data_IF_874642161808
#
_entry.id   IF_874642161808
#
_cell.length_a   1.000
_cell.length_b   1.000
_cell.length_c   1.000
_cell.angle_alpha   90.00
_cell.angle_beta   90.00
_cell.angle_gamma   90.00
#
_symmetry.space_group_name_H-M   'P 1'
#
loop_
_entity.id
_entity.type
_entity.pdbx_description
1 polymer ?
#
# COMPACT_ATOMS: atom_id res chain seq x y z
N UNK A 1 15.44 59.11 -21.37
CA UNK A 1 14.25 57.57 -21.43
C UNK A 1 15.32 56.37 -21.24
N UNK A 2 15.41 56.01 -20.30
CA UNK A 2 16.25 54.84 -20.07
C UNK A 2 15.10 53.44 -20.31
N UNK A 3 15.20 52.73 -21.12
CA UNK A 3 14.46 51.31 -20.90
C UNK A 3 14.77 50.24 -20.04
N UNK A 4 14.20 50.19 -18.86
CA UNK A 4 14.10 49.35 -18.09
C UNK A 4 13.81 47.86 -18.70
N UNK A 5 14.54 47.01 -19.57
CA UNK A 5 14.04 45.51 -19.69
C UNK A 5 14.19 44.74 -18.32
N UNK A 6 12.51 44.38 -17.98
CA UNK A 6 12.57 43.64 -16.97
C UNK A 6 13.09 42.38 -17.03
N UNK A 7 14.47 41.86 -16.61
CA UNK A 7 15.02 40.36 -16.88
C UNK A 7 14.12 39.76 -16.28
N UNK A 8 13.17 39.10 -16.64
CA UNK A 8 12.25 37.55 -16.57
C UNK A 8 13.38 36.58 -15.64
N UNK A 9 13.19 36.30 -14.68
CA UNK A 9 13.66 35.41 -13.94
C UNK A 9 13.93 34.06 -15.26
N UNK A 10 15.26 33.78 -15.04
CA UNK A 10 15.60 32.67 -15.96
C UNK A 10 15.28 31.26 -15.62
N UNK A 11 14.13 30.15 -15.37
CA UNK A 11 13.76 29.68 -15.25
C UNK A 11 14.78 28.74 -15.20
N UNK A 12 15.40 27.34 -14.75
CA UNK A 12 16.40 26.94 -14.56
C UNK A 12 16.61 25.64 -15.78
N UNK A 13 17.23 26.00 -16.96
CA UNK A 13 16.45 24.73 -18.12
C UNK A 13 16.79 23.42 -17.23
N UNK A 14 15.26 22.43 -17.28
CA UNK A 14 15.17 20.80 -16.85
C UNK A 14 16.72 20.03 -17.46
N UNK A 15 17.81 19.61 -16.78
CA UNK A 15 18.74 18.88 -17.27
C UNK A 15 17.63 17.84 -18.19
N UNK A 16 18.12 18.04 -20.11
CA UNK A 16 17.53 17.35 -20.84
C UNK A 16 17.82 15.86 -20.71
N UNK A 17 17.14 15.10 -20.46
CA UNK A 17 16.89 13.28 -20.55
C UNK A 17 16.86 13.31 -21.55
N UNK A 18 17.68 12.10 -22.20
CA UNK A 18 17.89 11.48 -23.49
C UNK A 18 16.25 10.63 -22.97
N UNK A 19 15.34 10.27 -24.26
CA UNK A 19 14.15 9.48 -23.94
C UNK A 19 14.43 8.05 -23.68
N UNK A 20 15.81 7.53 -23.86
CA UNK A 20 16.27 5.97 -23.49
C UNK A 20 16.54 6.25 -22.06
N UNK A 21 17.51 7.25 -21.09
CA UNK A 21 17.37 7.40 -19.77
C UNK A 21 16.46 7.27 -19.25
N UNK A 22 15.53 7.98 -20.05
CA UNK A 22 14.26 8.57 -19.13
C UNK A 22 13.44 7.47 -18.85
N UNK A 23 13.35 6.16 -20.18
CA UNK A 23 12.64 5.20 -19.36
C UNK A 23 13.05 4.26 -19.02
N UNK A 24 14.63 4.25 -18.64
CA UNK A 24 15.06 3.40 -17.54
C UNK A 24 15.07 3.49 -16.27
N UNK A 25 14.95 5.09 -15.96
CA UNK A 25 14.64 5.76 -14.78
C UNK A 25 13.13 5.00 -14.27
N UNK A 26 12.50 5.21 -15.06
CA UNK A 26 10.67 5.08 -15.31
C UNK A 26 10.69 3.69 -14.60
N UNK A 27 11.85 2.57 -15.60
CA UNK A 27 11.47 1.16 -15.19
C UNK A 27 12.24 0.74 -13.68
N UNK A 28 13.15 1.58 -12.96
CA UNK A 28 13.68 1.25 -11.87
C UNK A 28 13.00 1.94 -10.89
N UNK A 29 12.55 2.81 -10.98
CA UNK A 29 11.10 3.20 -10.22
C UNK A 29 9.99 2.35 -10.14
N UNK A 30 9.48 1.70 -11.30
CA UNK A 30 8.58 0.53 -11.48
C UNK A 30 9.09 -0.67 -9.85
N UNK A 31 9.99 -0.93 -10.48
CA UNK A 31 11.17 -2.02 -10.13
C UNK A 31 10.73 -2.07 -8.68
N UNK A 32 11.40 -0.69 -8.23
CA UNK A 32 11.16 -0.86 -6.73
C UNK A 32 9.88 -0.79 -6.08
N UNK A 33 8.93 -0.31 -7.21
CA UNK A 33 7.39 -0.07 -6.53
C UNK A 33 7.17 -1.74 -6.65
N UNK A 34 7.62 -2.24 -7.32
CA UNK A 34 7.19 -4.12 -7.59
C UNK A 34 8.30 -4.66 -6.53
N UNK A 35 9.40 -4.44 -6.17
CA UNK A 35 9.67 -5.28 -5.07
C UNK A 35 9.23 -4.82 -3.45
N UNK A 36 8.88 -3.25 -3.59
CA UNK A 36 7.61 -3.30 -2.28
C UNK A 36 6.68 -3.98 -1.77
N UNK A 37 5.74 -4.17 -3.43
CA UNK A 37 5.10 -4.78 -3.21
C UNK A 37 4.59 -6.11 -3.22
N UNK A 38 6.15 -7.11 -3.68
CA UNK A 38 6.13 -8.22 -3.78
C UNK A 38 6.23 -8.67 -1.74
N UNK A 39 7.06 -7.86 -1.17
CA UNK A 39 7.66 -7.75 0.26
C UNK A 39 6.44 -7.27 0.73
N UNK A 40 5.55 -6.48 0.87
CA UNK A 40 4.33 -6.61 1.42
C UNK A 40 3.33 -7.44 1.44
N UNK A 41 3.10 -8.39 0.34
CA UNK A 41 2.04 -9.26 0.28
C UNK A 41 2.60 -10.85 0.39
N UNK A 42 4.02 -11.18 0.10
CA UNK A 42 4.20 -12.73 0.08
C UNK A 42 4.51 -12.91 1.22
N UNK A 43 4.99 -11.96 2.38
CA UNK A 43 4.73 -12.14 3.63
C UNK A 43 3.35 -13.44 4.49
N UNK A 44 2.28 -12.69 3.66
CA UNK A 44 1.09 -13.23 3.99
C UNK A 44 1.05 -15.10 3.91
N UNK A 45 1.42 -15.10 2.72
CA UNK A 45 1.84 -16.73 2.16
C UNK A 45 2.68 -17.38 3.46
N UNK A 46 3.66 -16.91 3.36
CA UNK A 46 4.66 -17.83 4.31
C UNK A 46 4.35 -17.72 5.44
N UNK A 47 3.75 -17.09 6.20
CA UNK A 47 3.43 -17.47 7.41
C UNK A 47 3.20 -18.40 8.18
N UNK A 48 2.61 -19.66 7.53
CA UNK A 48 3.19 -21.19 8.00
C UNK A 48 4.39 -21.45 8.03
N UNK A 49 5.25 -21.36 7.38
CA UNK A 49 6.48 -21.18 7.04
C UNK A 49 7.30 -20.80 8.10
N UNK A 50 7.37 -19.62 8.15
CA UNK A 50 7.89 -19.01 9.69
C UNK A 50 7.58 -19.39 10.95
N UNK A 51 6.15 -19.32 11.26
CA UNK A 51 5.36 -19.84 12.15
C UNK A 51 6.19 -21.56 12.58
N UNK A 52 6.33 -22.21 11.80
CA UNK A 52 7.26 -23.50 12.34
C UNK A 52 8.57 -23.34 12.26
N UNK A 53 9.02 -22.07 11.38
CA UNK A 53 10.64 -22.39 11.45
C UNK A 53 11.17 -22.02 13.44
N UNK A 54 10.25 -20.46 13.41
CA UNK A 54 10.43 -19.93 14.69
C UNK A 54 9.61 -20.84 15.84
N UNK A 55 9.03 -21.67 15.99
CA UNK A 55 8.04 -22.44 16.66
C UNK A 55 7.05 -21.64 17.50
N UNK A 56 6.85 -20.68 16.91
CA UNK A 56 5.69 -20.02 16.88
C UNK A 56 4.48 -20.07 16.75
N UNK A 57 3.35 -19.51 17.74
CA UNK A 57 1.75 -19.06 17.42
C UNK A 57 1.65 -18.70 16.06
N UNK A 58 0.38 -19.05 15.64
CA UNK A 58 -0.15 -18.66 14.35
C UNK A 58 -0.35 -16.63 14.48
N UNK A 59 -0.85 -16.82 15.78
CA UNK A 59 -1.45 -14.83 15.98
C UNK A 59 0.08 -14.46 16.30
N UNK A 60 1.53 -14.84 16.79
CA UNK A 60 2.71 -14.38 16.77
C UNK A 60 3.06 -13.90 15.48
N UNK A 61 2.71 -14.90 14.34
CA UNK A 61 3.44 -14.94 12.80
C UNK A 61 2.51 -13.60 12.41
N UNK A 62 1.37 -13.53 12.70
CA UNK A 62 0.40 -11.99 11.83
C UNK A 62 1.21 -11.18 12.18
N UNK A 63 1.91 -10.99 13.96
CA UNK A 63 2.58 -9.75 14.46
C UNK A 63 3.54 -9.32 13.22
N UNK A 64 4.47 -10.26 12.29
CA UNK A 64 5.08 -10.32 11.18
C UNK A 64 4.61 -9.23 10.32
N UNK A 65 3.57 -9.56 9.38
CA UNK A 65 2.72 -8.68 8.96
C UNK A 65 2.51 -7.01 9.50
N UNK A 66 2.14 -6.98 10.71
CA UNK A 66 1.85 -5.68 11.35
C UNK A 66 2.99 -5.18 11.64
N UNK A 67 4.09 -5.11 12.00
CA UNK A 67 5.44 -4.75 12.47
C UNK A 67 5.57 -4.06 11.24
N UNK A 68 5.56 -4.71 9.64
CA UNK A 68 5.67 -3.83 8.49
C UNK A 68 5.38 -2.59 7.96
N UNK A 69 3.50 -3.15 8.59
CA UNK A 69 2.80 -2.56 8.26
C UNK A 69 2.58 -0.81 8.81
N UNK A 70 3.08 -1.18 10.84
CA UNK A 70 3.10 -0.12 11.56
C UNK A 70 5.00 0.80 11.14
N UNK A 71 5.53 -0.13 10.47
CA UNK A 71 6.72 0.58 9.70
C UNK A 71 6.52 1.69 8.55
N UNK A 72 5.60 1.51 8.09
CA UNK A 72 4.80 2.45 7.12
C UNK A 72 3.95 3.43 7.29
N UNK A 73 3.17 3.26 8.74
CA UNK A 73 2.63 4.27 9.16
C UNK A 73 3.06 5.47 9.89
N UNK A 74 4.38 5.26 10.56
CA UNK A 74 5.16 5.58 11.15
C UNK A 74 6.26 6.25 10.09
N UNK A 75 6.48 5.59 9.21
CA UNK A 75 7.79 6.78 7.51
C UNK A 75 7.07 7.22 7.27
N UNK A 76 6.11 6.98 6.14
CA UNK A 76 5.10 7.86 5.22
C UNK A 76 5.08 8.88 6.04
N UNK A 77 4.61 9.57 6.88
CA UNK A 77 4.49 10.65 7.40
C UNK A 77 5.83 11.21 7.57
N UNK A 78 6.48 10.79 8.80
CA UNK A 78 7.78 11.34 9.07
C UNK A 78 8.70 11.53 8.22
N UNK A 79 9.05 10.52 7.30
CA UNK A 79 10.27 10.48 6.65
C UNK A 79 9.77 12.14 5.30
N UNK A 80 8.09 12.17 5.33
CA UNK A 80 7.67 13.05 4.22
C UNK A 80 7.92 14.65 4.76
N UNK A 81 7.50 14.59 6.15
CA UNK A 81 7.78 15.69 7.01
C UNK A 81 9.51 16.25 6.70
N UNK A 82 10.42 15.54 7.30
CA UNK A 82 11.39 16.18 7.49
C UNK A 82 12.01 16.23 6.18
N UNK A 83 11.82 15.17 5.45
CA UNK A 83 12.99 15.21 3.68
C UNK A 83 12.10 16.18 2.78
N UNK A 84 11.22 17.11 2.95
CA UNK A 84 11.02 18.10 2.30
C UNK A 84 11.65 18.79 1.17
N UNK A 85 13.16 19.23 1.95
CA UNK A 85 14.13 19.99 1.26
C UNK A 85 15.23 19.37 0.93
N UNK A 86 14.92 17.66 0.78
CA UNK A 86 16.08 16.99 0.16
C UNK A 86 16.14 16.48 -1.17
N UNK A 87 16.48 16.63 -2.00
CA UNK A 87 16.76 16.51 -3.20
C UNK A 87 16.53 15.12 -3.78
N UNK A 88 15.36 14.67 -4.46
CA UNK A 88 14.27 13.29 -4.83
C UNK A 88 15.63 12.53 -4.77
N UNK A 89 16.44 12.51 -6.01
CA UNK A 89 17.32 11.37 -6.24
C UNK A 89 18.00 10.81 -4.91
N UNK A 90 18.52 11.74 -4.01
CA UNK A 90 19.40 11.35 -2.59
C UNK A 90 18.12 10.90 -1.91
N UNK A 91 17.07 11.45 -1.75
CA UNK A 91 15.73 10.78 -0.67
C UNK A 91 15.74 8.91 -1.35
N UNK A 92 15.26 8.96 -2.71
CA UNK A 92 15.00 7.42 -3.49
C UNK A 92 16.08 6.56 -3.34
N UNK A 93 17.52 6.92 -3.36
CA UNK A 93 18.54 6.19 -2.90
C UNK A 93 18.73 5.76 -1.66
N UNK A 94 17.97 6.88 -0.55
CA UNK A 94 18.32 6.71 0.79
C UNK A 94 16.89 5.53 1.20
N UNK A 95 16.09 5.78 0.70
CA UNK A 95 14.63 4.90 0.72
C UNK A 95 15.15 3.73 0.22
N UNK A 96 15.59 3.20 -0.89
CA UNK A 96 15.91 2.19 -1.26
C UNK A 96 16.86 1.26 -0.40
N UNK A 97 17.78 2.21 -0.14
CA UNK A 97 18.73 1.72 0.74
C UNK A 97 18.40 1.08 2.02
N UNK A 98 17.54 1.85 2.95
CA UNK A 98 16.57 1.39 3.66
C UNK A 98 15.85 0.25 3.46
N UNK A 99 15.42 0.08 2.35
CA UNK A 99 14.25 -1.54 2.01
C UNK A 99 14.86 -2.24 1.73
N UNK A 100 16.08 -2.19 0.69
CA UNK A 100 16.91 -3.90 0.86
C UNK A 100 17.78 -4.10 1.91
N UNK A 101 18.13 -3.02 2.67
CA UNK A 101 18.62 -3.31 4.07
C UNK A 101 17.79 -4.67 5.12
N UNK A 102 16.56 -3.68 4.92
CA UNK A 102 14.94 -4.32 6.13
C UNK A 102 15.18 -5.44 5.43
N UNK A 103 14.82 -6.22 3.49
CA UNK A 103 15.18 -6.88 3.50
C UNK A 103 15.96 -8.35 3.72
N UNK A 104 17.09 -7.86 3.51
CA UNK A 104 18.68 -8.48 3.67
C UNK A 104 18.14 -8.62 5.45
N UNK A 105 18.27 -8.16 6.31
CA UNK A 105 18.15 -8.36 7.82
C UNK A 105 16.79 -9.28 7.77
N UNK A 106 15.76 -9.23 7.11
CA UNK A 106 15.02 -10.48 7.15
C UNK A 106 15.16 -11.57 6.72
N UNK A 107 16.25 -12.11 5.95
CA UNK A 107 17.08 -12.80 5.13
C UNK A 107 17.98 -13.26 6.44
N UNK A 108 18.33 -12.62 7.11
CA UNK A 108 19.89 -12.97 8.18
C UNK A 108 18.72 -13.12 9.49
N UNK A 109 17.52 -13.08 9.38
CA UNK A 109 16.80 -13.01 11.13
C UNK A 109 17.50 -14.31 11.78
N UNK A 110 17.63 -14.45 12.86
CA UNK A 110 18.08 -15.37 13.86
C UNK A 110 17.33 -15.96 14.66
N UNK A 111 16.04 -14.84 14.91
CA UNK A 111 15.23 -14.96 15.25
C UNK A 111 13.68 -14.14 15.44
N UNK A 112 12.78 -14.49 16.38
CA UNK A 112 11.53 -14.00 15.92
C UNK A 112 12.23 -12.26 16.42
N UNK A 113 12.10 -11.81 17.39
CA UNK A 113 12.43 -10.51 17.52
C UNK A 113 13.42 -9.36 16.24
N UNK A 114 14.45 -10.27 16.08
CA UNK A 114 14.92 -9.52 14.62
C UNK A 114 14.06 -9.57 13.52
N UNK A 115 13.50 -10.43 13.06
CA UNK A 115 12.64 -10.39 11.88
C UNK A 115 11.57 -9.37 12.82
N UNK A 116 11.20 -9.54 13.38
CA UNK A 116 10.09 -8.06 13.50
C UNK A 116 10.85 -7.25 13.50
N UNK A 117 12.15 -6.42 14.02
CA UNK A 117 12.79 -5.50 14.01
C UNK A 117 12.90 -5.35 12.37
N UNK A 118 13.36 -6.34 11.93
CA UNK A 118 13.78 -6.02 9.78
C UNK A 118 12.87 -5.63 8.84
N UNK A 119 11.48 -6.28 9.53
CA UNK A 119 10.03 -6.04 9.10
C UNK A 119 9.78 -5.04 9.04
N UNK A 120 9.61 -4.27 10.59
CA UNK A 120 9.65 -2.59 11.10
C UNK A 120 10.54 -1.63 9.95
N UNK A 121 11.85 -2.23 10.00
CA UNK A 121 12.39 -1.05 8.91
C UNK A 121 12.41 -1.69 7.54
N UNK A 122 11.72 -2.46 6.86
CA UNK A 122 11.61 -2.66 5.61
C UNK A 122 10.43 -1.63 5.33
N UNK A 123 9.60 -1.61 6.34
CA UNK A 123 8.29 -1.22 6.05
C UNK A 123 8.67 0.48 6.16
N UNK A 124 9.56 0.97 6.58
CA UNK A 124 9.65 2.42 6.78
C UNK A 124 9.47 3.04 5.54
N UNK A 125 10.58 2.95 4.63
CA UNK A 125 10.75 3.80 3.53
C UNK A 125 9.35 3.55 2.27
N UNK A 126 8.18 2.60 2.40
CA UNK A 126 7.52 2.13 1.57
C UNK A 126 6.91 3.30 1.06
N UNK A 127 5.58 4.00 2.09
CA UNK A 127 5.07 5.12 1.82
C UNK A 127 5.48 6.48 1.37
N UNK A 128 7.00 6.51 1.59
CA UNK A 128 7.41 7.73 1.11
C UNK A 128 8.24 7.45 -0.17
N UNK A 129 8.64 5.94 -0.81
CA UNK A 129 9.23 6.25 -2.06
C UNK A 129 7.86 5.93 -2.60
N UNK A 130 6.51 5.75 -2.69
CA UNK A 130 5.73 6.15 -3.80
C UNK A 130 5.56 7.13 -3.76
N UNK A 131 5.37 7.96 -3.07
CA UNK A 131 5.17 10.01 -3.26
C UNK A 131 6.01 10.24 -3.98
N UNK A 132 7.14 9.78 -3.60
CA UNK A 132 8.73 10.14 -4.57
C UNK A 132 8.78 10.28 -5.58
N UNK A 133 9.01 8.31 -5.50
CA UNK A 133 8.82 8.03 -7.25
C UNK A 133 7.94 8.51 -7.95
N UNK A 134 6.71 8.81 -7.63
CA UNK A 134 5.57 9.08 -8.71
C UNK A 134 5.71 10.41 -9.04
N UNK A 135 6.47 11.41 -7.84
CA UNK A 135 6.52 13.02 -8.44
C UNK A 135 7.51 13.42 -9.14
N UNK A 136 8.68 12.45 -9.00
CA UNK A 136 9.53 12.10 -9.69
C UNK A 136 9.31 11.64 -11.04
N UNK A 137 8.78 10.75 -11.44
CA UNK A 137 8.23 10.30 -12.68
C UNK A 137 7.28 11.14 -13.46
N UNK A 138 6.30 11.95 -12.43
CA UNK A 138 5.76 12.97 -13.22
C UNK A 138 6.69 14.25 -13.63
N UNK A 139 7.84 14.64 -12.77
CA UNK A 139 8.42 15.70 -13.14
C UNK A 139 9.45 15.25 -14.42
N UNK A 140 9.73 14.16 -14.77
CA UNK A 140 10.77 13.70 -16.14
C UNK A 140 9.93 13.63 -17.02
N UNK A 141 8.58 13.42 -16.91
CA UNK A 141 7.39 13.01 -17.95
C UNK A 141 7.24 14.34 -19.04
N UNK A 142 6.89 14.27 -20.52
CA UNK A 142 6.95 14.75 -21.47
C UNK A 142 5.46 16.09 -21.27
N UNK A 143 5.52 17.41 -21.58
CA UNK A 143 4.08 17.66 -21.00
C UNK A 143 2.87 16.88 -21.69
N UNK A 144 1.99 17.00 -20.52
CA UNK A 144 0.58 16.48 -20.91
C UNK A 144 0.85 15.13 -20.40
N UNK A 145 2.10 14.50 -20.36
CA UNK A 145 2.09 13.13 -19.64
C UNK A 145 2.43 12.31 -18.34
N UNK A 146 2.31 13.57 -17.87
CA UNK A 146 2.28 13.29 -16.09
C UNK A 146 1.82 12.62 -15.50
N UNK A 147 0.43 12.00 -16.03
CA UNK A 147 -0.36 11.06 -15.38
C UNK A 147 -0.12 9.87 -15.91
N UNK A 148 0.37 9.76 -16.91
CA UNK A 148 1.13 8.49 -17.16
C UNK A 148 2.52 8.00 -17.14
N UNK A 149 3.14 8.64 -16.22
CA UNK A 149 4.39 8.85 -15.59
C UNK A 149 4.36 7.52 -14.35
N UNK A 150 3.19 8.70 -13.67
CA UNK A 150 2.45 7.91 -12.35
C UNK A 150 2.26 6.74 -12.07
N UNK A 151 1.62 6.47 -13.27
CA UNK A 151 0.92 5.40 -13.61
C UNK A 151 1.70 4.49 -14.05
N UNK A 152 2.55 4.95 -14.29
CA UNK A 152 3.60 3.93 -14.99
C UNK A 152 4.86 3.24 -13.62
N UNK A 153 5.12 4.41 -12.66
CA UNK A 153 5.22 3.58 -11.35
C UNK A 153 4.61 2.87 -10.58
N UNK A 154 3.03 3.55 -10.21
CA UNK A 154 2.21 2.58 -9.71
C UNK A 154 2.17 1.08 -10.42
N UNK A 155 2.61 0.87 -11.78
CA UNK A 155 2.05 -0.13 -12.22
C UNK A 155 2.88 -1.39 -11.54
N UNK A 156 3.95 -1.06 -10.81
CA UNK A 156 5.11 -1.94 -10.49
C UNK A 156 4.55 -2.36 -9.35
N UNK A 157 3.34 -2.25 -8.37
CA UNK A 157 2.71 -2.67 -7.74
C UNK A 157 1.74 -3.73 -7.58
N UNK A 158 1.14 -3.35 -9.02
CA UNK A 158 0.14 -4.07 -9.66
C UNK A 158 0.88 -5.29 -10.22
N UNK A 159 1.83 -5.52 -10.94
CA UNK A 159 2.73 -6.12 -11.42
C UNK A 159 3.05 -7.20 -10.44
N UNK A 160 3.14 -6.56 -9.07
CA UNK A 160 4.12 -7.33 -7.74
C UNK A 160 2.73 -8.30 -7.40
N UNK A 161 1.51 -7.75 -7.53
CA UNK A 161 0.53 -8.40 -6.63
C UNK A 161 0.18 -9.81 -7.76
N UNK A 162 0.11 -9.44 -8.80
CA UNK A 162 -0.26 -10.71 -10.09
C UNK A 162 0.67 -11.07 -10.29
N UNK A 163 1.81 -11.02 -10.23
CA UNK A 163 3.17 -11.96 -10.72
C UNK A 163 4.18 -11.99 -9.20
N UNK A 164 4.25 -10.81 -9.17
CA UNK A 164 5.71 -11.01 -7.93
C UNK A 164 5.44 -11.91 -6.78
N UNK A 165 4.02 -11.37 -5.85
CA UNK A 165 3.75 -12.09 -4.91
C UNK A 165 3.34 -13.92 -5.29
N UNK A 166 3.23 -14.37 -5.89
CA UNK A 166 2.87 -15.97 -6.46
C UNK A 166 3.96 -16.69 -6.57
N UNK A 167 5.03 -15.72 -7.68
CA UNK A 167 6.21 -16.41 -7.52
C UNK A 167 7.20 -16.38 -6.48
N UNK A 168 7.07 -15.11 -5.84
CA UNK A 168 7.89 -15.15 -4.80
C UNK A 168 7.68 -16.53 -3.33
N UNK A 169 5.90 -16.49 -3.64
CA UNK A 169 5.33 -17.32 -2.65
C UNK A 169 5.89 -18.92 -3.08
N UNK A 170 5.65 -19.29 -4.43
CA UNK A 170 6.42 -20.25 -5.29
C UNK A 170 7.62 -20.92 -4.99
N UNK A 171 8.05 -20.17 -4.76
CA UNK A 171 10.16 -19.89 -5.00
C UNK A 171 9.83 -20.34 -2.86
N UNK A 172 9.45 -19.64 -2.55
CA UNK A 172 9.15 -19.81 -0.70
C UNK A 172 8.99 -21.57 -0.63
N UNK A 173 7.67 -21.66 -1.27
CA UNK A 173 7.50 -23.00 -0.70
C UNK A 173 8.60 -24.22 -1.44
N UNK A 174 9.22 -23.72 -2.42
CA UNK A 174 10.19 -24.88 -2.37
C UNK A 174 11.61 -25.05 -2.18
N UNK A 175 11.95 -23.92 -1.53
CA UNK A 175 13.15 -23.71 -1.32
C UNK A 175 13.17 -23.11 -0.03
N UNK A 176 12.38 -22.39 0.98
CA UNK A 176 12.08 -21.94 2.25
C UNK A 176 11.81 -20.40 1.79
N UNK A 177 11.29 -20.55 3.24
CA UNK A 177 10.35 -18.75 2.91
C UNK A 177 11.57 -17.61 2.69
N UNK A 178 12.91 -17.97 3.18
CA UNK A 178 13.95 -17.18 2.73
C UNK A 178 14.29 -16.74 1.72
N UNK A 179 14.40 -17.52 0.69
CA UNK A 179 14.52 -17.56 -0.88
C UNK A 179 13.44 -16.15 -1.52
N UNK A 180 12.57 -16.16 -0.77
CA UNK A 180 11.62 -15.10 -1.33
C UNK A 180 12.14 -13.59 -0.87
N UNK A 181 12.50 -13.80 0.48
CA UNK A 181 13.29 -12.16 1.29
C UNK A 181 14.57 -11.94 0.37
N UNK A 182 15.25 -13.31 -0.10
CA UNK A 182 16.59 -12.99 -0.96
C UNK A 182 16.11 -12.16 -2.20
N UNK A 183 14.98 -13.10 -3.37
CA UNK A 183 14.90 -12.33 -4.43
C UNK A 183 14.07 -10.90 -3.98
N UNK A 184 13.45 -10.81 -3.73
CA UNK A 184 13.50 -9.15 -2.81
C UNK A 184 14.43 -8.13 -2.40
N UNK A 185 15.50 -8.52 -1.76
CA UNK A 185 16.52 -8.38 -1.73
C UNK A 185 17.44 -7.91 -2.86
N UNK A 186 17.42 -8.72 -3.15
CA UNK A 186 18.13 -8.55 -5.41
C UNK A 186 17.05 -7.74 -5.82
N UNK A 187 16.29 -7.66 -5.87
CA UNK A 187 15.33 -6.40 -6.60
C UNK A 187 15.55 -5.16 -5.74
N UNK A 188 15.47 -4.86 -4.54
CA UNK A 188 15.63 -3.82 -4.07
C UNK A 188 17.43 -3.20 -4.34
N UNK A 189 18.16 -4.41 -4.16
CA UNK A 189 19.92 -4.03 -4.21
C UNK A 189 19.53 -3.32 -6.17
N UNK A 190 19.71 -3.79 -7.16
CA UNK A 190 19.03 -3.48 -8.51
C UNK A 190 18.56 -2.35 -8.49
N UNK A 191 17.46 -1.99 -8.18
CA UNK A 191 16.71 -0.92 -8.05
C UNK A 191 17.91 0.32 -7.68
N UNK A 192 18.36 0.17 -6.36
CA UNK A 192 19.32 0.90 -5.59
C UNK A 192 20.11 1.18 -6.99
N UNK A 193 20.77 0.55 -7.35
CA UNK A 193 21.89 0.89 -8.38
C UNK A 193 21.45 1.11 -9.50
N UNK A 194 20.58 0.58 -10.12
CA UNK A 194 20.05 1.33 -10.91
C UNK A 194 19.43 2.90 -11.18
N UNK A 195 18.91 3.41 -10.16
CA UNK A 195 18.37 4.57 -9.17
C UNK A 195 20.10 5.27 -8.86
N UNK A 196 21.21 5.16 -8.90
CA UNK A 196 22.56 5.36 -8.50
C UNK A 196 22.99 5.84 -9.55
N UNK A 197 23.25 5.10 -10.68
CA UNK A 197 23.52 5.71 -12.18
C UNK A 197 23.11 6.38 -12.97
N UNK A 198 21.56 5.64 -12.95
CA UNK A 198 20.57 6.09 -13.75
C UNK A 198 19.72 7.41 -13.33
N UNK A 199 19.86 8.02 -12.40
CA UNK A 199 19.06 8.96 -11.66
C UNK A 199 19.13 9.79 -11.76
N UNK A 200 18.83 10.91 -12.60
CA UNK A 200 19.78 12.70 -12.82
C UNK A 200 19.55 13.25 -11.46
N UNK A 201 20.49 14.17 -11.11
CA UNK A 201 20.20 14.99 -10.24
C UNK A 201 19.48 16.43 -10.36
N UNK A 202 18.26 15.82 -9.86
CA UNK A 202 17.18 16.85 -9.50
C UNK A 202 17.16 18.18 -8.57
N UNK A 203 16.86 19.49 -9.57
CA UNK A 203 16.75 20.66 -8.56
C UNK A 203 15.55 20.31 -7.96
N UNK A 204 15.78 21.24 -6.95
CA UNK A 204 15.10 21.30 -5.40
C UNK A 204 13.28 21.48 -6.01
N UNK A 205 12.47 20.12 -5.37
CA UNK A 205 11.08 20.45 -5.54
C UNK A 205 10.92 21.92 -5.04
N UNK A 206 9.23 22.38 -4.98
CA UNK A 206 9.32 23.55 -4.66
C UNK A 206 8.68 23.24 -3.17
N UNK A 207 9.32 23.43 -2.07
CA UNK A 207 9.26 23.42 -0.23
C UNK A 207 7.91 23.71 -0.37
N UNK A 208 6.89 22.54 -0.14
CA UNK A 208 5.62 22.55 0.48
C UNK A 208 5.81 23.39 2.27
N UNK A 209 5.35 24.17 2.27
CA UNK A 209 5.50 24.88 4.02
C UNK A 209 5.40 23.80 4.78
N UNK A 210 5.73 23.50 5.95
CA UNK A 210 5.63 22.53 6.95
C UNK A 210 4.16 22.72 7.50
N UNK A 211 3.52 23.71 7.71
CA UNK A 211 3.09 24.52 8.42
C UNK A 211 1.66 24.52 7.70
N UNK A 212 1.56 24.51 6.12
CA UNK A 212 0.20 24.44 5.00
C UNK A 212 -0.38 22.56 5.57
N UNK A 213 1.07 21.19 4.91
CA UNK A 213 1.50 20.09 5.38
C UNK A 213 0.50 20.11 6.26
N UNK A 214 1.27 20.30 7.95
CA UNK A 214 0.63 19.90 9.15
C UNK A 214 -1.02 20.29 9.59
N UNK A 215 -1.53 21.29 8.77
CA UNK A 215 -3.12 21.84 8.51
C UNK A 215 -3.98 20.41 8.30
N UNK A 216 -3.72 19.36 7.60
CA UNK A 216 -4.19 18.53 7.37
C UNK A 216 -5.20 17.76 8.87
N UNK A 217 -4.33 18.02 10.14
CA UNK A 217 -4.48 17.41 10.97
C UNK A 217 -5.47 17.95 11.33
N UNK A 218 -5.92 18.99 10.94
CA UNK A 218 -7.31 19.94 11.97
C UNK A 218 -8.47 19.63 11.33
N UNK A 219 -8.43 19.08 10.57
CA UNK A 219 -9.64 18.95 9.51
C UNK A 219 -10.40 17.44 9.86
N UNK A 220 -11.65 17.86 10.46
CA UNK A 220 -11.96 16.55 11.03
C UNK A 220 -12.65 15.38 10.01
N UNK A 221 -12.48 15.75 8.90
CA UNK A 221 -13.40 15.19 7.44
C UNK A 221 -12.23 14.37 7.00
N UNK A 222 -10.93 15.04 7.21
CA UNK A 222 -9.47 14.01 6.99
C UNK A 222 -9.38 13.00 7.97
N UNK A 223 -9.72 12.64 8.95
CA UNK A 223 -9.81 11.92 10.16
C UNK A 223 -10.70 11.36 9.65
N UNK A 224 -12.34 11.20 9.68
CA UNK A 224 -13.29 10.59 9.18
C UNK A 224 -12.92 9.71 8.09
N UNK A 225 -12.44 10.49 7.25
CA UNK A 225 -12.04 9.98 5.68
C UNK A 225 -10.55 8.50 6.19
N UNK A 226 -9.80 8.87 7.12
CA UNK A 226 -9.39 7.83 7.09
C UNK A 226 -9.54 6.65 8.33
N UNK A 227 -10.19 7.12 9.14
CA UNK A 227 -10.84 6.23 10.14
C UNK A 227 -11.91 5.44 9.47
N UNK A 228 -12.70 5.74 8.07
CA UNK A 228 -13.19 5.06 7.18
C UNK A 228 -12.37 3.93 6.79
N UNK A 229 -11.46 4.51 5.79
CA UNK A 229 -10.41 3.74 5.14
C UNK A 229 -9.96 2.81 6.05
N UNK A 230 -9.44 2.88 7.14
CA UNK A 230 -8.63 1.91 8.37
C UNK A 230 -9.51 1.26 8.59
N UNK A 231 -10.91 1.37 9.02
CA UNK A 231 -12.13 0.68 9.58
C UNK A 231 -12.32 -0.44 8.52
N UNK A 232 -13.39 0.54 7.57
CA UNK A 232 -13.96 -0.77 6.64
C UNK A 232 -12.59 -1.37 5.76
N UNK A 233 -11.37 -1.25 5.49
CA UNK A 233 -10.29 -1.96 5.08
C UNK A 233 -9.49 -3.50 5.74
N UNK A 234 -9.91 -2.60 6.74
CA UNK A 234 -9.17 -4.02 7.83
C UNK A 234 -9.74 -5.60 8.10
N UNK A 235 -11.08 -5.85 7.37
CA UNK A 235 -11.64 -6.79 7.33
C UNK A 235 -10.79 -7.54 6.02
N UNK A 236 -10.59 -6.82 5.05
CA UNK A 236 -9.93 -7.75 4.06
C UNK A 236 -8.54 -8.34 4.76
N UNK A 237 -7.56 -7.38 4.97
CA UNK A 237 -6.07 -7.83 5.25
C UNK A 237 -6.66 -8.78 6.89
N UNK A 238 -7.49 -8.96 7.74
CA UNK A 238 -7.85 -10.02 8.59
C UNK A 238 -7.74 -11.33 7.62
N UNK A 239 -8.27 -11.57 6.68
CA UNK A 239 -8.41 -12.06 5.92
C UNK A 239 -7.24 -13.10 5.34
N UNK A 240 -6.45 -12.05 4.91
CA UNK A 240 -5.59 -11.97 3.87
C UNK A 240 -4.46 -12.53 4.72
N UNK A 241 -4.12 -12.11 5.93
CA UNK A 241 -3.16 -12.47 6.66
C UNK A 241 -3.04 -13.94 6.88
N UNK A 242 -3.96 -14.68 7.24
CA UNK A 242 -4.21 -16.06 7.50
C UNK A 242 -4.74 -17.13 6.49
N UNK A 243 -4.80 -16.49 5.41
CA UNK A 243 -5.17 -17.02 3.71
C UNK A 243 -4.36 -18.48 3.76
N UNK A 244 -3.47 -18.43 4.15
CA UNK A 244 -2.42 -19.98 3.60
C UNK A 244 -3.17 -20.88 4.42
N UNK A 245 -3.26 -20.49 6.13
CA UNK A 245 -3.94 -21.65 7.30
C UNK A 245 -5.10 -21.77 6.76
N UNK A 246 -6.42 -20.36 6.69
CA UNK A 246 -7.74 -20.86 5.53
C UNK A 246 -7.86 -21.78 4.43
N UNK A 247 -6.91 -21.81 3.55
CA UNK A 247 -6.70 -22.49 2.25
C UNK A 247 -6.12 -24.02 2.74
N UNK A 248 -5.68 -24.28 3.13
CA UNK A 248 -5.02 -25.41 3.42
C UNK A 248 -5.47 -26.21 5.07
N UNK A 249 -5.79 -25.66 5.82
CA UNK A 249 -6.42 -26.25 6.97
C UNK A 249 -7.49 -26.55 6.83
N UNK A 250 -8.54 -25.40 6.20
CA UNK A 250 -10.03 -25.45 5.79
C UNK A 250 -10.34 -26.26 5.13
N UNK A 251 -9.45 -25.90 3.68
CA UNK A 251 -10.12 -26.06 2.26
C UNK A 251 -9.32 -26.99 1.81
N UNK A 252 -8.34 -27.97 2.38
CA UNK A 252 -7.38 -28.77 2.01
C UNK A 252 -6.88 -28.22 0.65
N UNK A 253 -6.28 -27.26 0.68
CA UNK A 253 -5.42 -27.11 -0.81
C UNK A 253 -4.16 -27.41 -0.57
N UNK A 254 -3.32 -28.29 -1.65
CA UNK A 254 -1.86 -28.32 -1.30
C UNK A 254 -1.15 -27.14 -1.15
N UNK A 255 -0.34 -26.85 -0.24
CA UNK A 255 0.19 -26.22 -0.11
C UNK A 255 1.21 -25.55 -1.33
N UNK A 256 1.93 -26.49 -2.12
CA UNK A 256 2.41 -25.86 -3.76
C UNK A 256 1.17 -25.31 -4.68
N UNK A 257 0.13 -25.09 -4.54
CA UNK A 257 -0.82 -24.23 -4.89
C UNK A 257 -1.52 -22.98 -4.17
N UNK A 258 -0.69 -22.74 -3.33
CA UNK A 258 -1.07 -21.31 -2.40
C UNK A 258 -0.80 -20.04 -3.54
N UNK A 259 0.47 -20.03 -4.55
CA UNK A 259 0.68 -19.45 -5.56
C UNK A 259 -0.74 -18.96 -5.94
N UNK A 260 -1.88 -19.73 -6.49
CA UNK A 260 -2.90 -19.69 -7.33
C UNK A 260 -3.92 -18.63 -6.67
N UNK A 261 -3.85 -19.13 -5.35
CA UNK A 261 -4.56 -18.30 -4.40
C UNK A 261 -4.43 -16.68 -4.45
N UNK A 262 -3.21 -16.71 -4.21
CA UNK A 262 -2.27 -14.85 -4.39
C UNK A 262 -2.31 -14.55 -5.93
N UNK A 263 -1.95 -14.93 -6.56
CA UNK A 263 -2.41 -14.51 -8.09
C UNK A 263 -3.90 -14.47 -8.09
N UNK A 264 -5.14 -14.84 -7.45
CA UNK A 264 -6.44 -14.25 -8.16
C UNK A 264 -6.67 -13.15 -6.97
N UNK A 265 -6.05 -12.93 -5.94
CA UNK A 265 -5.93 -11.89 -4.92
C UNK A 265 -5.87 -10.63 -5.91
N UNK A 266 -4.61 -11.04 -6.60
CA UNK A 266 -3.89 -9.57 -6.96
C UNK A 266 -4.53 -9.16 -8.39
N UNK A 267 -5.02 -10.39 -8.61
CA UNK A 267 -5.56 -10.20 -10.20
C UNK A 267 -7.02 -9.29 -9.71
N UNK A 268 -7.88 -9.65 -8.57
CA UNK A 268 -8.88 -9.05 -8.02
C UNK A 268 -8.15 -7.90 -7.87
N UNK A 269 -7.02 -7.50 -7.13
CA UNK A 269 -7.06 -5.96 -6.49
C UNK A 269 -6.64 -5.10 -7.78
N UNK A 270 -5.95 -5.30 -9.22
CA UNK A 270 -5.74 -4.84 -10.23
C UNK A 270 -7.12 -4.33 -10.77
N UNK A 271 -8.32 -5.35 -11.06
CA UNK A 271 -9.37 -5.30 -11.95
C UNK A 271 -10.24 -4.18 -11.23
N UNK A 272 -10.44 -4.41 -9.48
CA UNK A 272 -11.01 -3.68 -8.45
C UNK A 272 -10.62 -2.08 -8.80
N UNK A 273 -9.25 -1.90 -8.85
CA UNK A 273 -8.58 -0.50 -8.54
C UNK A 273 -9.11 0.51 -9.89
N UNK A 274 -9.30 -0.39 -10.47
CA UNK A 274 -10.05 0.38 -12.74
C UNK A 274 -11.27 0.67 -12.55
N UNK A 275 -12.30 -0.74 -11.53
CA UNK A 275 -14.11 -0.63 -11.70
C UNK A 275 -13.79 0.90 -10.52
N UNK A 276 -12.80 1.21 -9.38
CA UNK A 276 -12.82 1.81 -7.86
C UNK A 276 -12.71 3.29 -8.76
N UNK A 277 -11.69 3.61 -9.23
CA UNK A 277 -11.54 4.62 -10.38
C UNK A 277 -12.92 5.24 -11.18
N UNK A 278 -13.50 4.32 -11.99
CA UNK A 278 -14.40 4.28 -13.15
C UNK A 278 -16.02 4.91 -11.70
N UNK A 279 -15.88 4.10 -10.89
CA UNK A 279 -17.02 4.32 -9.62
C UNK A 279 -16.77 5.40 -9.43
N UNK A 280 -15.77 6.12 -8.94
CA UNK A 280 -15.74 7.18 -8.15
C UNK A 280 -15.53 8.12 -8.88
N UNK A 281 -15.41 8.31 -10.43
CA UNK A 281 -15.37 9.23 -11.31
C UNK A 281 -17.28 9.39 -11.80
N UNK A 282 -18.13 8.36 -11.55
CA UNK A 282 -19.28 8.82 -11.26
C UNK A 282 -20.02 9.29 -10.07
N UNK A 283 -20.10 8.67 -9.00
CA UNK A 283 -20.34 8.96 -7.88
C UNK A 283 -19.89 8.41 -6.68
N UNK A 284 -18.56 9.35 -6.17
CA UNK A 284 -17.53 9.17 -4.71
C UNK A 284 -18.47 8.88 -3.75
N UNK A 285 -19.47 9.72 -3.35
CA UNK A 285 -20.07 9.12 -1.80
C UNK A 285 -21.14 7.87 -2.14
N UNK A 286 -21.51 7.63 -3.15
CA UNK A 286 -22.41 5.86 -3.30
C UNK A 286 -21.43 5.10 -4.05
N UNK A 287 -19.94 5.45 -4.40
CA UNK A 287 -18.62 4.42 -4.40
C UNK A 287 -18.57 4.24 -3.52
N UNK A 288 -17.84 4.87 -2.05
CA UNK A 288 -17.51 4.43 -1.26
C UNK A 288 -18.55 3.37 -0.14
N UNK A 289 -20.16 3.60 -0.32
CA UNK A 289 -21.19 2.96 0.39
C UNK A 289 -21.08 1.90 -0.49
N UNK A 290 -21.18 1.81 -2.01
CA UNK A 290 -21.18 0.59 -2.31
C UNK A 290 -20.10 -0.44 -2.11
N UNK A 291 -18.78 -0.29 -2.21
CA UNK A 291 -17.94 -0.91 -1.78
C UNK A 291 -17.37 -1.26 -0.53
N UNK A 292 -17.81 -0.88 0.73
CA UNK A 292 -18.25 -1.37 1.63
C UNK A 292 -19.17 -2.15 2.16
N UNK A 293 -19.98 -1.87 1.28
CA UNK A 293 -21.31 -2.80 1.09
C UNK A 293 -20.96 -4.52 0.67
N UNK A 294 -20.13 -3.93 -0.53
CA UNK A 294 -19.95 -5.51 -1.26
C UNK A 294 -18.64 -6.19 -0.26
N UNK A 295 -17.87 -5.33 -0.06
CA UNK A 295 -16.60 -5.81 0.76
C UNK A 295 -17.68 -6.77 1.86
N UNK A 296 -17.98 -6.57 2.78
CA UNK A 296 -19.01 -6.88 3.49
C UNK A 296 -19.46 -8.36 3.54
N UNK A 297 -20.25 -8.09 2.30
CA UNK A 297 -21.42 -9.21 1.79
C UNK A 297 -20.08 -10.37 0.87
N UNK A 298 -18.84 -10.03 0.43
CA UNK A 298 -18.08 -10.85 -0.19
C UNK A 298 -16.96 -11.61 0.75
N UNK A 299 -16.72 -11.01 2.19
CA UNK A 299 -16.42 -11.43 3.23
C UNK A 299 -17.32 -12.74 3.88
N UNK A 300 -18.55 -12.74 4.13
CA UNK A 300 -19.30 -13.33 4.38
C UNK A 300 -19.44 -14.57 3.54
N UNK A 301 -19.87 -13.97 2.23
CA UNK A 301 -19.55 -15.14 1.56
C UNK A 301 -18.36 -16.25 1.34
N UNK A 302 -17.30 -15.32 1.66
CA UNK A 302 -15.86 -15.87 2.07
C UNK A 302 -16.13 -16.89 3.41
N UNK A 303 -17.10 -16.68 3.91
CA UNK A 303 -16.82 -17.21 5.53
C UNK A 303 -17.26 -19.16 4.87
N UNK A 304 -18.03 -18.92 3.97
CA UNK A 304 -18.92 -20.56 3.73
C UNK A 304 -18.53 -20.98 2.77
N UNK A 305 -17.63 -20.39 1.44
CA UNK A 305 -17.00 -20.66 0.20
C UNK A 305 -15.90 -21.12 0.92
N UNK A 306 -14.78 -20.74 1.64
CA UNK A 306 -13.35 -21.33 2.00
C UNK A 306 -13.58 -22.55 2.53
N UNK A 307 -14.78 -23.52 2.93
CA UNK A 307 -14.30 -24.96 2.82
C UNK A 307 -14.24 -25.45 1.23
N UNK A 308 -14.30 -24.65 0.46
CA UNK A 308 -13.92 -25.82 -0.92
C UNK A 308 -12.35 -24.63 -1.78
N UNK A 309 -11.61 -25.44 -2.11
CA UNK A 309 -9.91 -24.85 -2.54
C UNK A 309 -10.51 -23.96 -3.91
N UNK A 310 -11.40 -23.87 -4.79
CA UNK A 310 -11.60 -23.24 -6.02
C UNK A 310 -12.77 -22.47 -5.69
N UNK A 311 -13.59 -22.33 -4.81
CA UNK A 311 -14.54 -21.38 -4.46
C UNK A 311 -14.02 -20.58 -3.74
N UNK A 312 -13.12 -20.81 -2.76
CA UNK A 312 -12.41 -20.05 -1.38
C UNK A 312 -11.82 -19.46 -2.56
N UNK A 313 -10.60 -19.91 -3.38
CA UNK A 313 -9.62 -18.98 -4.29
C UNK A 313 -10.39 -17.87 -4.80
N UNK A 314 -11.47 -18.39 -5.78
CA UNK A 314 -12.31 -17.35 -6.46
C UNK A 314 -12.89 -16.24 -5.44
N UNK A 315 -13.90 -16.69 -4.60
CA UNK A 315 -13.79 -15.67 -3.30
C UNK A 315 -13.21 -14.97 -2.72
N UNK A 316 -11.82 -15.46 -2.81
CA UNK A 316 -10.96 -14.23 -2.05
C UNK A 316 -10.21 -13.24 -3.17
N UNK A 317 -10.19 -13.47 -4.67
CA UNK A 317 -10.42 -12.43 -5.54
C UNK A 317 -11.39 -11.45 -5.62
N UNK A 318 -12.53 -11.97 -5.40
CA UNK A 318 -13.55 -10.97 -5.27
C UNK A 318 -13.71 -10.42 -3.90
N UNK A 319 -13.11 -10.90 -2.51
CA UNK A 319 -12.84 -9.85 -1.65
C UNK A 319 -11.85 -8.79 -1.95
N UNK A 320 -10.83 -9.25 -2.98
CA UNK A 320 -9.76 -8.20 -3.51
C UNK A 320 -10.12 -7.35 -3.90
N UNK A 321 -11.13 -7.60 -5.21
CA UNK A 321 -12.06 -6.57 -6.33
C UNK A 321 -12.63 -5.49 -5.37
N UNK A 322 -13.36 -6.03 -4.80
CA UNK A 322 -14.35 -5.01 -3.75
C UNK A 322 -13.37 -3.90 -2.82
N UNK A 323 -12.72 -4.87 -2.00
CA UNK A 323 -11.59 -4.16 -1.21
C UNK A 323 -10.58 -2.73 -2.60
N UNK A 324 -9.97 -3.34 -2.81
CA UNK A 324 -9.35 -2.78 -4.33
C UNK A 324 -10.62 -1.32 -4.88
N UNK A 325 -11.69 -1.33 -4.82
CA UNK A 325 -12.55 -0.17 -5.22
C UNK A 325 -12.75 0.74 -4.45
N UNK A 326 -12.68 0.60 -3.08
CA UNK A 326 -12.46 1.75 -2.36
C UNK A 326 -11.61 2.49 -2.47
N UNK A 327 -9.98 2.00 -2.58
CA UNK A 327 -8.34 2.72 -2.37
C UNK A 327 -8.79 4.44 -3.61
N UNK A 328 -9.05 4.04 -5.04
CA UNK A 328 -9.73 5.33 -5.38
C UNK A 328 -10.24 6.34 -5.29
N UNK A 329 -11.12 5.82 -4.48
CA UNK A 329 -12.26 6.64 -4.09
C UNK A 329 -11.83 7.38 -2.34
N UNK A 330 -11.36 6.80 -1.51
CA UNK A 330 -10.75 7.65 -0.30
C UNK A 330 -9.69 8.20 -0.57
N UNK A 331 -8.89 8.14 -2.17
CA UNK A 331 -7.89 8.72 -2.09
C UNK A 331 -8.24 10.37 -2.81
N UNK A 332 -9.07 10.42 -3.66
CA UNK A 332 -9.77 11.59 -4.22
C UNK A 332 -10.65 12.09 -3.00
N UNK A 333 -11.50 11.69 -1.69
CA UNK A 333 -11.72 12.29 -1.13
C UNK A 333 -11.07 12.61 -0.03
N UNK A 334 -10.08 12.35 0.30
CA UNK A 334 -8.72 12.58 1.05
C UNK A 334 -7.99 14.55 0.72
N UNK A 335 -7.87 13.92 -0.94
CA UNK A 335 -7.69 14.79 -1.60
C UNK A 335 -8.59 16.33 -1.61
N UNK A 336 -9.43 16.37 -1.88
CA UNK A 336 -10.73 17.22 -1.77
C UNK A 336 -11.01 17.95 -0.33
N UNK A 337 -10.75 16.84 0.42
CA UNK A 337 -11.09 17.79 1.88
C UNK A 337 -9.88 17.62 2.60
N UNK A 338 -8.73 17.74 2.39
CA UNK A 338 -7.17 18.73 2.69
C UNK A 338 -6.72 19.58 2.51
N UNK A 339 -7.67 20.07 0.86
CA UNK A 339 -6.95 21.41 0.36
C UNK A 339 -5.74 21.69 -0.47
N UNK A 340 -5.20 22.78 0.25
CA UNK A 340 -3.62 22.90 -0.13
C UNK A 340 -2.27 21.82 0.60
N UNK A 341 -2.96 20.95 1.10
CA UNK A 341 -2.47 20.03 2.07
C UNK A 341 -2.27 18.47 1.34
N UNK A 342 -2.44 18.37 -0.16
CA UNK A 342 -2.25 17.26 -0.72
C UNK A 342 -1.90 16.22 -0.51
N UNK A 343 -0.32 16.95 -0.63
CA UNK A 343 0.63 15.56 -0.42
C UNK A 343 0.93 14.96 0.93
N UNK A 344 0.34 15.46 2.04
CA UNK A 344 0.46 14.86 2.83
C UNK A 344 -0.78 13.60 3.06
N UNK A 345 -2.03 14.42 2.55
CA UNK A 345 -3.17 13.73 2.90
C UNK A 345 -3.15 12.02 1.91
N UNK A 346 -2.19 12.03 0.84
CA UNK A 346 -1.80 11.38 -0.11
C UNK A 346 -0.86 10.44 0.57
N UNK A 347 -0.19 10.76 1.75
CA UNK A 347 0.78 9.88 2.26
C UNK A 347 0.04 9.25 3.72
N UNK A 348 -1.04 9.96 4.39
CA UNK A 348 -1.94 9.57 5.14
C UNK A 348 -2.86 8.30 4.66
N UNK A 349 -3.23 8.45 3.50
CA UNK A 349 -3.72 7.41 2.25
C UNK A 349 -3.01 5.81 2.93
N UNK A 350 -1.29 5.76 2.29
CA UNK A 350 -1.04 4.95 2.31
C UNK A 350 -0.80 4.60 3.92
N UNK A 351 -0.64 5.46 5.12
CA UNK A 351 -0.59 4.99 6.28
C UNK A 351 -1.89 4.58 7.19
N UNK A 352 -3.40 4.71 6.76
CA UNK A 352 -4.48 4.42 6.71
C UNK A 352 -4.63 3.01 5.87
N UNK A 353 -4.07 2.38 4.61
CA UNK A 353 -4.41 1.58 4.52
C UNK A 353 -3.78 0.53 5.09
N UNK A 354 -2.22 0.78 5.63
CA UNK A 354 -1.12 -0.05 6.40
C UNK A 354 -1.56 -0.54 8.16
N UNK A 355 -2.76 1.01 8.85
CA UNK A 355 -3.20 0.69 9.67
C UNK A 355 -4.04 -0.14 9.69
N UNK A 356 -4.94 -0.24 8.79
CA UNK A 356 -6.02 -1.15 8.20
C UNK A 356 -5.23 -2.38 8.05
N UNK A 357 -4.20 -2.81 7.38
CA UNK A 357 -3.34 -4.17 7.53
C UNK A 357 -2.67 -4.57 8.85
N UNK A 358 -2.46 -3.60 9.71
CA UNK A 358 -1.41 -3.62 11.28
C UNK A 358 -3.59 -4.76 12.06
N UNK A 359 -4.14 -3.63 11.57
CA UNK A 359 -5.30 -3.69 12.92
C UNK A 359 -6.04 -5.49 12.42
N UNK A 360 -6.20 -5.23 11.05
CA UNK A 360 -6.82 -6.50 10.89
C UNK A 360 -5.96 -7.68 10.72
N UNK A 361 -4.51 -7.76 10.44
CA UNK A 361 -3.46 -8.66 10.91
C UNK A 361 -3.93 -9.53 12.25
N UNK A 362 -4.04 -8.12 13.36
CA UNK A 362 -4.22 -8.31 14.92
C UNK A 362 -5.77 -9.13 15.32
N UNK A 363 -6.65 -8.65 14.71
CA UNK A 363 -8.15 -9.07 14.58
C UNK A 363 -8.24 -10.50 14.42
N UNK A 364 -7.55 -10.79 13.45
CA UNK A 364 -7.80 -11.72 12.49
C UNK A 364 -6.95 -13.10 13.44
N UNK A 365 -5.96 -12.53 14.07
CA UNK A 365 -4.97 -13.60 14.53
C UNK A 365 -5.95 -13.63 16.24
N UNK A 366 -6.64 -12.52 17.07
CA UNK A 366 -7.21 -12.46 18.10
C UNK A 366 -8.70 -13.81 18.10
N UNK A 367 -9.13 -13.70 16.72
CA UNK A 367 -10.39 -14.23 16.81
C UNK A 367 -9.76 -15.80 16.37
N UNK A 368 -8.58 -16.47 15.64
CA UNK A 368 -8.09 -17.53 15.73
C UNK A 368 -7.53 -17.77 17.21
N UNK A 369 -6.87 -17.45 17.81
CA UNK A 369 -6.13 -17.67 19.13
C UNK A 369 -7.59 -17.77 19.89
N UNK A 370 -9.04 -17.14 20.24
CA UNK A 370 -9.76 -17.40 20.54
C UNK A 370 -10.36 -18.58 20.29
N UNK A 371 -10.02 -19.76 19.78
CA UNK A 371 -10.28 -21.07 19.02
C UNK A 371 -11.54 -21.05 17.88
N UNK A 372 -12.39 -19.57 17.07
CA UNK A 372 -13.08 -19.46 16.40
C UNK A 372 -12.81 -19.82 15.21
N UNK A 373 -11.51 -20.82 14.81
CA UNK A 373 -11.22 -21.00 13.43
C UNK A 373 -10.86 -20.10 12.86
N UNK A 374 -10.41 -20.75 11.41
CA UNK A 374 -9.42 -19.54 9.99
C UNK A 374 -10.44 -19.20 9.50
N UNK A 375 -12.06 -19.45 9.40
CA UNK A 375 -12.81 -18.44 8.58
C UNK A 375 -13.51 -17.71 9.51
N UNK A 376 -13.46 -17.29 10.55
CA UNK A 376 -13.76 -16.20 11.88
C UNK A 376 -13.07 -14.98 11.25
N UNK A 377 -11.94 -14.72 11.19
CA UNK A 377 -11.54 -13.51 10.25
C UNK A 377 -12.46 -12.72 9.54
N UNK A 378 -13.13 -13.86 8.45
CA UNK A 378 -14.26 -13.32 7.62
C UNK A 378 -15.60 -12.59 8.17
N UNK A 379 -15.85 -13.09 9.14
CA UNK A 379 -17.29 -12.29 9.82
C UNK A 379 -16.64 -11.06 10.90
N UNK A 380 -15.10 -11.14 11.06
CA UNK A 380 -14.98 -10.54 12.10
C UNK A 380 -14.77 -9.11 11.11
N UNK A 381 -14.18 -9.01 9.88
CA UNK A 381 -13.95 -8.32 8.52
C UNK A 381 -15.00 -7.74 8.34
N UNK A 382 -16.29 -8.85 8.33
CA UNK A 382 -17.44 -8.59 7.38
C UNK A 382 -17.96 -7.19 8.81
N UNK A 383 -17.70 -7.36 9.70
CA UNK A 383 -18.48 -6.54 11.24
C UNK A 383 -17.51 -5.04 10.99
N UNK A 384 -16.09 -5.11 10.56
CA UNK A 384 -15.58 -3.80 10.22
C UNK A 384 -15.79 -3.35 9.09
N UNK A 385 -16.20 -3.85 7.75
CA UNK A 385 -16.25 -3.36 6.83
C UNK A 385 -18.12 -2.31 6.99
N UNK A 386 -18.99 -3.43 8.12
CA UNK A 386 -20.55 -2.53 8.28
C UNK A 386 -19.74 -1.28 9.43
N UNK A 387 -18.84 -1.36 10.42
CA UNK A 387 -18.57 -0.06 11.02
C UNK A 387 -18.23 1.00 9.90
N UNK A 388 -17.29 0.66 9.03
CA UNK A 388 -17.06 1.28 7.76
C UNK A 388 -18.04 2.05 7.66
N UNK A 389 -19.09 1.22 6.81
CA UNK A 389 -20.55 1.89 6.78
C UNK A 389 -21.32 3.14 7.70
N UNK A 390 -21.12 2.24 8.83
CA UNK A 390 -21.92 3.53 9.69
C UNK A 390 -20.67 4.86 9.88
N UNK A 391 -19.05 4.94 10.00
CA UNK A 391 -18.50 5.65 9.75
C UNK A 391 -18.62 6.87 9.18
N UNK A 392 -18.45 6.00 7.13
CA UNK A 392 -18.51 6.85 6.11
C UNK A 392 -20.10 7.96 6.41
N UNK A 393 -20.96 6.77 6.97
CA UNK A 393 -22.95 7.76 6.97
C UNK A 393 -22.02 8.96 7.73
N UNK A 394 -22.33 8.80 9.13
CA UNK A 394 -21.40 9.88 9.90
C UNK A 394 -20.60 11.20 9.31
N UNK A 395 -19.36 10.90 8.31
CA UNK A 395 -18.94 11.74 7.91
C UNK A 395 -19.53 12.47 6.96
N UNK A 396 -20.56 12.31 6.35
CA UNK A 396 -21.47 12.56 4.98
C UNK A 396 -22.49 13.86 6.31
N UNK A 397 -23.02 13.07 6.87
CA UNK A 397 -23.69 14.00 7.57
C UNK A 397 -23.06 15.27 8.43
N UNK A 398 -21.95 15.14 9.21
CA UNK A 398 -20.94 15.87 9.39
C UNK A 398 -20.21 17.12 8.41
N UNK A 399 -20.15 16.63 6.64
CA UNK A 399 -20.21 17.67 6.11
C UNK A 399 -21.15 18.48 5.77
N UNK A 400 -22.64 17.47 5.50
CA UNK A 400 -23.64 18.43 5.26
C UNK A 400 -24.10 19.35 6.14
N UNK A 401 -23.72 19.42 7.13
CA UNK A 401 -24.02 20.21 8.01
C UNK A 401 -22.92 21.85 8.31
N UNK A 402 -22.33 21.62 7.81
CA UNK A 402 -21.62 23.07 7.63
C UNK A 402 -21.69 23.90 6.18
N UNK A 403 -22.50 25.26 6.81
CA UNK A 403 -22.83 25.68 6.13
C UNK A 403 -22.10 26.41 4.90
N UNK A 404 -22.89 26.28 3.45
CA UNK A 404 -22.22 26.73 2.20
C UNK A 404 -21.71 28.43 2.50
N UNK A 405 -20.24 28.07 3.18
CA UNK A 405 -20.35 30.15 3.18
C UNK A 405 -18.71 30.28 3.99
N UNK A 406 -18.43 29.22 4.89
CA UNK A 406 -17.39 29.45 5.64
C UNK A 406 -16.15 29.36 4.90
N UNK A 407 -15.35 30.51 4.85
CA UNK A 407 -14.33 30.23 4.12
C UNK A 407 -13.48 29.07 4.85
N UNK A 408 -12.88 28.64 3.97
CA UNK A 408 -11.57 27.06 3.66
C UNK A 408 -10.28 28.31 4.86
N UNK A 409 -10.30 27.77 5.96
CA UNK A 409 -9.06 28.29 6.76
C UNK A 409 -8.07 27.24 6.58
#
# INVERSE_FOLDING_TARGET
>A
MQNSASRRPRVPRQTEISPQRRSLVMLALALGAFGIGTTEFVSMGLLPMIADDYAITEDKAGHIISAYALGVVVGAPLITAVTGLMPRRRLLIILMAAFTLGNFLSVVATNYPVLMAARFIAGLPHGAYFSVAGLAGASMAEPGKRGKAVAMVSMGLSVATVIGVPAAQALGAALGWHAAYVVVTIIGATTLTALWFLMPHMTRMAPTRVKTELSAFGNINVWLTLITGTVGFGGMFAVYTYISWTMTQRAGMPDNLMWLVLMAYGVGMVLGNFAGGALADRDLEKGVLFALAMIAASLVAFYFSSQNPILGTINFGIVAFFGSTLVPSLQIRLMDVAGDAQTVAAALNHSALNLANASGAALGGAVIAAGMGYAAPALAGACLAVAGIAIWLLALAVNRRRPAGSPRR
#
